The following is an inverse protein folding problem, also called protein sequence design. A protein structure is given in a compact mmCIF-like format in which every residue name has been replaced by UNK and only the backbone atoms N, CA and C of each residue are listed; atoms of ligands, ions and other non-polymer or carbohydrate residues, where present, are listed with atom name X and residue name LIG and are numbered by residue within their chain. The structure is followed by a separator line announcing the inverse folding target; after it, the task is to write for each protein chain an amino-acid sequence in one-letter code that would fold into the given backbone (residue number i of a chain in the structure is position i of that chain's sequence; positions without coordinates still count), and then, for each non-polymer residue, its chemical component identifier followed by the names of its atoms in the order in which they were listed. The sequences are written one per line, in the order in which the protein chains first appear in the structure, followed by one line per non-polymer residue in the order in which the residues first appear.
data_IF_280209266321
#
_entry.id   IF_280209266321
#
_cell.length_a   1.000
_cell.length_b   1.000
_cell.length_c   1.000
_cell.angle_alpha   90.00
_cell.angle_beta   90.00
_cell.angle_gamma   90.00
#
_symmetry.space_group_name_H-M   'P 1'
#
loop_
_entity.id
_entity.type
_entity.pdbx_description
1 polymer ?
#
# COMPACT_ATOMS: atom_id res chain seq x y z
N UNK A 1 5.50 -32.45 22.46
CA UNK A 1 5.52 -30.87 22.74
C UNK A 1 6.91 -31.03 21.82
N UNK A 2 7.31 -29.35 21.08
CA UNK A 2 8.44 -29.09 20.51
C UNK A 2 8.94 -30.19 19.12
N UNK A 3 9.11 -29.49 18.25
CA UNK A 3 8.72 -27.82 17.60
C UNK A 3 9.29 -27.93 15.93
N UNK A 4 8.27 -27.85 15.19
CA UNK A 4 8.55 -27.20 13.89
C UNK A 4 9.74 -26.52 13.34
N UNK A 5 10.71 -26.98 12.43
CA UNK A 5 11.69 -25.95 12.44
C UNK A 5 11.33 -25.01 11.31
N UNK A 6 11.51 -23.71 11.68
CA UNK A 6 11.23 -22.52 10.92
C UNK A 6 11.91 -22.54 9.26
N UNK A 7 10.83 -22.24 8.17
CA UNK A 7 11.35 -22.10 7.10
C UNK A 7 11.79 -21.02 6.92
N UNK A 8 12.97 -20.81 6.28
CA UNK A 8 14.26 -19.89 6.35
C UNK A 8 13.86 -18.96 5.13
N UNK A 9 13.23 -17.46 5.09
CA UNK A 9 13.15 -16.53 4.16
C UNK A 9 14.23 -16.96 2.73
N UNK A 10 12.92 -16.73 1.54
CA UNK A 10 13.27 -16.71 0.29
C UNK A 10 13.06 -15.13 -0.19
N UNK A 11 14.51 -14.71 0.04
CA UNK A 11 15.08 -13.52 -1.05
C UNK A 11 13.73 -13.64 -2.01
N UNK A 12 13.80 -12.00 -2.19
CA UNK A 12 13.63 -11.46 -3.49
C UNK A 12 14.13 -10.04 -3.37
N UNK A 13 15.22 -10.39 -4.49
CA UNK A 13 15.65 -9.29 -5.25
C UNK A 13 15.40 -9.32 -6.33
N UNK A 14 14.39 -8.25 -6.97
CA UNK A 14 15.25 -8.12 -8.19
C UNK A 14 14.36 -6.14 -8.39
N UNK A 15 15.17 -5.64 -8.44
CA UNK A 15 16.19 -4.55 -9.26
C UNK A 15 15.19 -3.51 -9.84
N UNK A 16 15.39 -2.11 -9.88
CA UNK A 16 15.04 -1.12 -10.32
C UNK A 16 15.68 -1.13 -11.63
N UNK A 17 14.73 -1.07 -12.76
CA UNK A 17 14.75 -0.59 -13.73
C UNK A 17 13.74 0.19 -14.81
N UNK A 18 14.04 1.05 -15.25
CA UNK A 18 13.26 1.75 -16.11
C UNK A 18 12.02 2.76 -16.27
N UNK A 19 12.15 3.71 -16.28
CA UNK A 19 10.76 4.86 -16.90
C UNK A 19 10.02 4.14 -17.86
N UNK A 20 8.71 4.36 -17.20
CA UNK A 20 7.50 4.48 -18.67
C UNK A 20 6.56 3.94 -17.87
N UNK A 21 5.44 4.44 -17.30
CA UNK A 21 3.90 3.96 -17.16
C UNK A 21 3.98 2.26 -16.48
N UNK A 22 3.97 2.41 -14.88
CA UNK A 22 3.68 0.92 -14.64
C UNK A 22 1.89 1.00 -13.94
N UNK A 23 1.35 0.04 -14.75
CA UNK A 23 0.25 -0.22 -14.82
C UNK A 23 -0.07 -0.63 -13.54
N UNK A 24 -0.95 -0.39 -12.77
CA UNK A 24 -1.74 -1.27 -11.50
C UNK A 24 -1.65 -2.87 -11.88
N UNK A 25 -0.08 -3.34 -10.97
CA UNK A 25 -0.44 -4.93 -11.03
C UNK A 25 -1.35 -5.34 -9.98
N UNK A 26 -2.66 -5.69 -10.31
CA UNK A 26 -3.32 -6.29 -9.30
C UNK A 26 -3.10 -7.99 -9.55
N UNK A 27 -2.36 -8.62 -8.98
CA UNK A 27 -2.65 -9.69 -8.19
C UNK A 27 -3.71 -10.30 -7.76
N UNK A 28 -3.32 -11.74 -7.52
CA UNK A 28 -4.52 -12.69 -6.48
C UNK A 28 -4.21 -11.63 -4.91
N UNK A 29 -5.34 -11.52 -4.39
CA UNK A 29 -5.57 -10.89 -3.20
C UNK A 29 -4.87 -11.92 -1.81
N UNK A 30 -3.23 -12.24 -1.81
CA UNK A 30 -2.89 -13.08 -1.20
C UNK A 30 -1.91 -11.62 -0.35
N UNK A 31 -1.71 -11.38 -0.63
CA UNK A 31 -0.52 -10.24 0.23
C UNK A 31 -1.21 -9.72 1.29
N UNK A 32 -0.61 -9.72 2.40
CA UNK A 32 -0.79 -9.34 4.26
C UNK A 32 0.36 -8.56 3.88
N UNK A 33 -0.14 -7.17 4.64
CA UNK A 33 1.12 -6.03 5.46
C UNK A 33 1.28 -6.46 6.55
N UNK A 34 2.66 -6.01 7.16
CA UNK A 34 2.89 -6.26 8.41
C UNK A 34 2.31 -6.46 9.75
N UNK A 35 1.01 -5.92 9.73
CA UNK A 35 -0.11 -6.52 10.44
C UNK A 35 -1.22 -7.13 9.86
N UNK A 36 -1.01 -7.65 9.10
CA UNK A 36 -2.35 -8.90 8.81
C UNK A 36 -3.18 -7.98 7.80
N UNK A 37 -2.86 -6.89 7.39
CA UNK A 37 -4.14 -6.62 6.30
C UNK A 37 -4.22 -6.77 4.93
N UNK A 38 -4.99 -6.95 4.24
CA UNK A 38 -5.21 -7.70 2.98
C UNK A 38 -4.47 -6.36 1.87
N UNK A 39 -3.28 -6.22 1.48
CA UNK A 39 -2.90 -5.41 0.60
C UNK A 39 -3.81 -5.58 -1.20
N UNK A 40 -4.16 -4.20 -1.56
CA UNK A 40 -5.18 -4.10 -2.10
C UNK A 40 -4.63 -3.73 -3.88
N UNK A 41 -3.51 -2.88 -3.40
CA UNK A 41 -2.55 -2.27 -4.55
C UNK A 41 -1.19 -2.38 -4.07
N UNK A 42 -0.42 -1.88 -4.80
CA UNK A 42 1.25 -2.03 -4.59
C UNK A 42 1.63 -0.94 -6.06
N UNK A 43 2.06 0.71 -5.58
CA UNK A 43 2.49 1.51 -6.47
C UNK A 43 3.49 1.79 -6.07
N UNK A 44 4.41 2.66 -7.27
CA UNK A 44 5.87 3.41 -7.00
C UNK A 44 5.09 4.61 -7.17
N UNK A 45 5.82 5.53 -6.18
CA UNK A 45 5.11 6.67 -5.83
C UNK A 45 6.51 7.73 -5.51
N UNK A 46 6.66 8.40 -6.84
CA UNK A 46 8.20 9.06 -7.01
C UNK A 46 9.47 7.94 -6.63
N UNK A 47 9.95 8.17 -6.06
CA UNK A 47 11.25 7.14 -5.53
C UNK A 47 11.22 6.10 -4.35
N UNK A 48 10.04 5.91 -4.19
CA UNK A 48 9.01 4.72 -3.24
C UNK A 48 8.08 3.92 -3.41
N UNK A 49 8.38 2.55 -3.07
CA UNK A 49 7.16 1.53 -3.38
C UNK A 49 6.02 1.87 -2.09
N UNK A 50 5.02 2.13 -2.28
CA UNK A 50 3.96 2.41 -1.51
C UNK A 50 2.82 1.00 -1.45
N UNK A 51 2.61 0.48 -0.54
CA UNK A 51 1.60 -0.71 -0.37
C UNK A 51 0.40 0.15 0.34
N UNK A 52 -0.95 -0.32 -0.11
CA UNK A 52 -2.04 0.33 -0.05
C UNK A 52 -2.79 -0.84 1.01
N UNK A 53 -3.21 -0.68 2.00
CA UNK A 53 -4.09 -2.23 2.64
C UNK A 53 -5.00 -1.52 3.38
N UNK A 54 -6.37 -2.69 3.00
CA UNK A 54 -7.45 -2.38 3.23
C UNK A 54 -7.59 -3.16 4.56
N UNK A 55 -8.41 -1.98 5.58
CA UNK A 55 -8.87 -1.66 6.52
C UNK A 55 -10.18 -2.27 6.78
N UNK A 56 -10.16 -3.49 6.33
CA UNK A 56 -11.56 -4.28 6.72
C UNK A 56 -12.77 -3.84 7.16
N UNK A 57 -14.21 -3.31 6.41
CA UNK A 57 -15.27 -2.99 6.91
C UNK A 57 -15.37 -1.25 7.16
N UNK A 58 -13.98 -1.11 6.57
CA UNK A 58 -13.65 0.88 6.57
C UNK A 58 -13.82 1.17 5.16
N UNK A 59 -13.95 2.51 4.91
CA UNK A 59 -13.54 3.39 3.75
C UNK A 59 -12.12 3.99 3.53
N UNK A 60 -11.14 3.05 4.07
CA UNK A 60 -9.77 3.32 4.67
C UNK A 60 -8.62 2.57 4.28
N UNK A 61 -8.05 3.01 3.69
CA UNK A 61 -6.77 2.29 3.42
C UNK A 61 -5.34 2.70 4.19
N UNK A 62 -4.40 1.67 5.05
CA UNK A 62 -3.57 1.89 5.34
C UNK A 62 -2.12 1.98 4.16
N UNK A 63 -1.03 3.15 4.58
CA UNK A 63 -0.09 3.20 3.90
C UNK A 63 1.35 2.62 3.88
N UNK A 64 2.09 2.09 3.56
CA UNK A 64 3.33 1.18 4.33
C UNK A 64 4.38 1.07 2.93
N UNK A 65 5.43 1.51 3.39
CA UNK A 65 6.52 1.74 2.81
C UNK A 65 8.03 0.68 3.22
N UNK A 66 7.39 -0.99 2.39
CA UNK A 66 8.16 -1.73 2.53
C UNK A 66 9.50 -2.13 2.41
N UNK A 67 10.27 -0.84 2.27
CA UNK A 67 12.06 -1.15 2.46
C UNK A 67 12.30 0.02 3.04
N UNK A 68 11.53 0.73 4.21
CA UNK A 68 12.14 1.90 4.66
C UNK A 68 11.69 1.44 6.46
N UNK A 69 12.45 1.92 7.32
CA UNK A 69 12.16 1.50 8.80
C UNK A 69 11.54 3.18 9.35
N UNK A 70 10.70 3.63 9.57
CA UNK A 70 9.48 2.71 10.25
C UNK A 70 8.79 2.49 8.83
N UNK A 71 7.89 1.24 8.28
CA UNK A 71 7.42 0.91 7.86
C UNK A 71 6.41 1.49 7.38
N UNK A 72 5.79 2.17 8.45
CA UNK A 72 4.09 2.99 8.05
C UNK A 72 4.20 4.40 7.53
N UNK A 73 3.46 4.57 6.95
CA UNK A 73 3.22 6.12 6.61
C UNK A 73 2.28 6.50 6.76
N UNK A 74 1.43 6.05 7.09
CA UNK A 74 0.03 6.70 8.00
C UNK A 74 -1.43 6.07 7.26
N UNK A 75 -2.66 7.03 6.91
CA UNK A 75 -3.58 6.13 6.14
C UNK A 75 -4.48 6.99 5.39
N UNK A 76 -5.30 6.75 4.40
CA UNK A 76 -5.98 7.87 3.79
C UNK A 76 -7.23 6.97 3.91
N UNK A 77 -8.75 8.28 4.36
CA UNK A 77 -10.01 7.80 4.40
C UNK A 77 -10.89 8.51 3.32
N UNK A 78 -11.97 8.58 3.66
CA UNK A 78 -12.56 9.36 3.16
C UNK A 78 -13.18 8.90 1.60
N UNK A 79 -12.43 7.55 1.40
CA UNK A 79 -12.31 6.68 -0.28
C UNK A 79 -13.81 6.43 -1.00
N UNK A 80 -14.86 6.60 0.00
CA UNK A 80 -16.07 6.40 -0.50
C UNK A 80 -16.85 7.68 -0.55
N UNK A 81 -15.88 9.08 -0.71
CA UNK A 81 -16.04 10.14 -0.44
C UNK A 81 -15.70 11.03 -1.92
N UNK A 82 -16.00 12.61 -1.90
CA UNK A 82 -15.08 12.98 -2.96
C UNK A 82 -14.37 14.03 -2.22
N UNK A 83 -14.00 13.51 -1.26
CA UNK A 83 -13.24 14.43 -0.06
C UNK A 83 -12.16 13.64 0.41
N UNK A 84 -11.19 12.76 -0.39
CA UNK A 84 -10.25 11.18 0.59
C UNK A 84 -9.04 12.13 1.12
N UNK A 85 -8.79 11.94 2.31
CA UNK A 85 -7.62 12.48 3.04
C UNK A 85 -6.95 11.75 3.32
N UNK A 86 -5.17 12.30 3.48
CA UNK A 86 -3.76 11.76 3.84
C UNK A 86 -3.55 12.08 5.05
N UNK A 87 -3.73 11.09 6.24
CA UNK A 87 -3.45 11.13 7.66
C UNK A 87 -1.86 10.85 7.44
N UNK A 88 -0.84 11.52 7.79
CA UNK A 88 0.89 11.19 7.94
C UNK A 88 0.76 10.51 9.76
N UNK A 89 1.46 9.58 9.89
CA UNK A 89 1.62 8.84 11.16
C UNK A 89 2.89 9.23 11.75
N UNK A 90 4.06 9.05 10.46
CA UNK A 90 5.29 9.10 10.63
C UNK A 90 5.82 9.76 10.97
N UNK A 91 6.61 10.90 11.72
CA UNK A 91 6.98 11.91 11.69
C UNK A 91 8.67 11.90 10.65
N UNK A 92 9.27 10.74 10.49
CA UNK A 92 10.40 10.48 9.55
C UNK A 92 9.98 10.44 7.75
N UNK A 93 8.56 10.51 7.91
CA UNK A 93 8.12 10.38 6.44
C UNK A 93 6.94 11.33 6.34
N UNK A 94 7.30 12.38 7.30
CA UNK A 94 5.99 13.37 6.89
C UNK A 94 6.17 14.65 5.76
N UNK A 95 7.56 15.05 5.86
CA UNK A 95 8.28 15.90 4.56
C UNK A 95 7.79 15.34 3.29
N UNK A 96 8.08 14.00 2.89
CA UNK A 96 8.05 13.18 1.76
C UNK A 96 6.47 12.95 1.63
N UNK A 97 5.76 12.60 2.47
CA UNK A 97 4.49 12.25 2.75
C UNK A 97 3.68 13.35 2.16
N UNK A 98 4.04 14.51 2.12
CA UNK A 98 3.02 15.91 2.39
C UNK A 98 3.67 16.50 0.86
N UNK A 99 4.79 16.22 0.60
CA UNK A 99 5.09 16.71 -0.67
C UNK A 99 4.50 15.61 -1.99
N UNK A 100 4.10 13.99 -1.69
CA UNK A 100 3.75 13.61 -2.99
C UNK A 100 2.05 13.09 -2.19
N UNK A 101 1.24 14.13 -2.00
CA UNK A 101 0.40 13.61 -0.92
C UNK A 101 -1.32 13.70 -2.32
N UNK A 102 -1.07 14.50 -3.89
CA UNK A 102 -1.59 14.52 -4.77
C UNK A 102 -1.47 12.71 -5.81
N UNK A 103 -0.09 12.59 -5.31
CA UNK A 103 0.35 11.01 -6.23
C UNK A 103 0.16 10.01 -5.28
N UNK A 104 -0.32 9.58 -3.98
CA UNK A 104 -0.83 9.41 -3.03
C UNK A 104 -2.62 8.85 -3.21
N UNK A 105 -3.12 9.88 -3.09
CA UNK A 105 -4.59 10.53 -3.22
C UNK A 105 -5.17 9.17 -3.90
N UNK A 106 -4.61 9.92 -5.61
CA UNK A 106 -4.62 9.59 -6.72
C UNK A 106 -4.68 7.95 -6.56
N UNK A 107 -3.49 7.41 -6.55
CA UNK A 107 -3.18 5.74 -6.36
C UNK A 107 -4.14 5.22 -5.43
N UNK A 108 -4.61 5.69 -4.31
CA UNK A 108 -5.53 5.06 -3.19
C UNK A 108 -7.04 5.34 -3.58
N UNK A 109 -7.48 5.88 -4.58
CA UNK A 109 -8.52 6.11 -5.09
C UNK A 109 -9.19 5.19 -6.16
N UNK A 110 -7.66 4.93 -7.24
CA UNK A 110 -7.86 3.72 -8.09
C UNK A 110 -7.77 2.53 -7.42
N UNK A 111 -6.79 2.46 -6.52
CA UNK A 111 -6.91 1.04 -5.34
C UNK A 111 -8.33 0.82 -5.02
N UNK A 112 -8.81 1.67 -4.54
CA UNK A 112 -10.20 1.56 -3.77
C UNK A 112 -11.36 1.47 -4.82
N UNK A 113 -11.33 1.90 -6.05
CA UNK A 113 -12.52 1.79 -7.19
C UNK A 113 -12.28 0.38 -7.75
N UNK A 114 -10.92 0.11 -7.86
CA UNK A 114 -10.82 -1.27 -8.49
C UNK A 114 -11.29 -2.50 -8.12
N UNK A 115 -10.88 -2.24 -6.63
CA UNK A 115 -11.39 -3.41 -5.66
C UNK A 115 -12.71 -3.66 -5.73
N UNK A 116 -13.47 -2.56 -5.59
CA UNK A 116 -15.11 -2.28 -5.44
C UNK A 116 -15.89 -2.89 -6.70
N UNK A 117 -15.11 -3.00 -7.77
CA UNK A 117 -15.47 -3.26 -9.01
C UNK A 117 -15.67 -4.64 -8.61
N UNK A 118 -14.01 -5.57 -8.61
CA UNK A 118 -14.43 -6.71 -8.55
C UNK A 118 -15.14 -7.43 -7.73
N UNK A 119 -15.53 -6.49 -6.40
CA UNK A 119 -16.75 -7.56 -5.66
C UNK A 119 -18.30 -7.35 -6.04
N UNK A 120 -18.73 -6.42 -7.33
CA UNK A 120 -19.75 -6.46 -7.31
C UNK A 120 -19.95 -7.03 -8.81
N UNK A 121 -19.03 -8.05 -9.25
CA UNK A 121 -19.45 -8.87 -9.91
C UNK A 121 -19.64 -10.34 -9.70
#
# INVERSE_FOLDING_TARGET
MSMRPHRRTRQIRAYFQGLGLIAPKTGPCTDLDVVGLPVIATEAVADRVVRFSWVVGQPRLRLTLPHLEPETLGSIDGLDTRDPRLHLSEPIHAEWGSEHTEALLKAAQTAWETRQRQCSG
#
